data_IF_728174122708
#
_entry.id   IF_728174122708
#
_cell.length_a   1.000
_cell.length_b   1.000
_cell.length_c   1.000
_cell.angle_alpha   90.00
_cell.angle_beta   90.00
_cell.angle_gamma   90.00
#
_symmetry.space_group_name_H-M   'P 1'
#
loop_
_entity.id
_entity.type
_entity.pdbx_description
1 polymer ?
#
# COMPACT_ATOMS: atom_id res chain seq x y z
N UNK A 1 -5.31 22.87 3.90
CA UNK A 1 -5.79 22.07 2.51
C UNK A 1 -6.94 22.20 2.88
N UNK A 2 -7.88 22.68 1.61
CA UNK A 2 -9.17 22.72 1.34
C UNK A 2 -9.36 21.16 0.96
N UNK A 3 -10.33 20.21 2.22
CA UNK A 3 -10.45 18.90 2.36
C UNK A 3 -11.87 19.10 1.40
N UNK A 4 -12.22 18.12 0.49
CA UNK A 4 -13.31 18.15 0.11
C UNK A 4 -13.56 17.14 0.37
N UNK A 5 -15.31 16.10 0.59
CA UNK A 5 -15.99 15.12 0.94
C UNK A 5 -16.07 14.77 -0.43
N UNK A 6 -15.07 13.02 -0.03
CA UNK A 6 -14.90 12.46 -1.10
C UNK A 6 -16.54 11.47 -1.10
N UNK A 7 -17.07 11.67 -1.72
CA UNK A 7 -18.24 10.49 -2.78
C UNK A 7 -17.96 8.86 -2.58
N UNK A 8 -19.43 8.75 -1.57
CA UNK A 8 -19.22 7.20 -1.44
C UNK A 8 -18.75 6.27 -2.65
N UNK A 9 -19.15 6.78 -3.97
CA UNK A 9 -18.00 5.79 -5.00
C UNK A 9 -16.67 6.26 -4.56
N UNK A 10 -16.22 7.00 -4.52
CA UNK A 10 -14.78 7.41 -4.80
C UNK A 10 -14.14 6.73 -3.23
N UNK A 11 -14.98 6.50 -2.09
CA UNK A 11 -14.48 5.72 -0.73
C UNK A 11 -14.33 4.45 -1.41
N UNK A 12 -15.34 3.48 -2.26
CA UNK A 12 -15.40 2.21 -2.35
C UNK A 12 -14.35 2.24 -3.64
N UNK A 13 -14.16 2.71 -4.66
CA UNK A 13 -12.97 2.74 -5.47
C UNK A 13 -11.73 2.78 -4.60
N UNK A 14 -11.54 3.60 -3.72
CA UNK A 14 -9.98 3.83 -3.24
C UNK A 14 -9.94 2.85 -2.04
N UNK A 15 -11.11 1.84 -1.59
CA UNK A 15 -10.58 0.73 -0.92
C UNK A 15 -10.07 -0.41 -2.31
N UNK A 16 -11.19 -0.49 -3.30
CA UNK A 16 -10.79 -1.56 -4.12
C UNK A 16 -9.52 -1.41 -4.52
N UNK A 17 -8.40 0.21 -4.78
CA UNK A 17 -7.55 0.04 -5.10
C UNK A 17 -6.63 -0.15 -4.25
N UNK A 18 -6.93 0.17 -3.06
CA UNK A 18 -5.76 -0.62 -1.63
C UNK A 18 -5.88 -2.40 -2.07
N UNK A 19 -6.96 -2.60 -2.05
CA UNK A 19 -6.64 -3.97 -2.15
C UNK A 19 -5.76 -4.50 -3.99
N UNK A 20 -5.95 -3.94 -4.95
CA UNK A 20 -5.37 -4.01 -6.71
C UNK A 20 -3.54 -3.58 -5.93
N UNK A 21 -3.38 -2.89 -5.18
CA UNK A 21 -2.22 -2.50 -4.72
C UNK A 21 -1.15 -3.56 -3.99
N UNK A 22 -2.09 -4.15 -3.02
CA UNK A 22 -1.48 -5.19 -2.42
C UNK A 22 -1.49 -6.51 -3.02
N UNK A 23 -2.40 -6.55 -4.13
CA UNK A 23 -2.59 -8.09 -4.92
C UNK A 23 -0.88 -7.57 -5.94
N UNK A 24 -0.73 -6.66 -6.45
CA UNK A 24 0.36 -6.30 -7.47
C UNK A 24 1.34 -5.97 -5.90
N UNK A 25 1.92 -5.38 -4.95
CA UNK A 25 3.21 -5.68 -4.50
C UNK A 25 3.60 -6.34 -3.47
N UNK A 26 2.24 -7.18 -2.83
CA UNK A 26 2.80 -8.19 -2.18
C UNK A 26 2.89 -9.98 -3.11
N UNK A 27 2.06 -9.95 -3.84
CA UNK A 27 1.95 -11.26 -4.65
C UNK A 27 2.69 -11.06 -6.07
N UNK A 28 2.28 -10.27 -6.89
CA UNK A 28 3.02 -10.16 -8.21
C UNK A 28 4.38 -9.49 -8.25
N UNK A 29 4.84 -8.56 -7.22
CA UNK A 29 6.50 -8.58 -7.14
C UNK A 29 6.94 -9.45 -6.63
N UNK A 30 6.25 -10.29 -5.11
CA UNK A 30 6.75 -11.07 -4.34
C UNK A 30 7.24 -12.11 -5.81
N UNK A 31 6.31 -12.75 -6.88
CA UNK A 31 6.84 -13.51 -7.28
C UNK A 31 7.82 -13.42 -8.65
N UNK A 32 7.94 -12.03 -9.07
CA UNK A 32 8.45 -11.42 -10.05
C UNK A 32 10.29 -11.54 -9.33
N UNK A 33 10.18 -11.10 -8.37
CA UNK A 33 11.77 -10.67 -7.38
C UNK A 33 12.39 -11.41 -6.88
N UNK A 34 11.03 -12.52 -5.56
CA UNK A 34 11.86 -14.09 -5.35
C UNK A 34 12.05 -15.06 -6.47
N UNK A 35 10.86 -15.33 -6.40
CA UNK A 35 10.89 -16.68 -7.53
C UNK A 35 11.67 -16.85 -9.06
N UNK A 36 11.12 -15.63 -9.96
CA UNK A 36 11.72 -15.39 -11.03
C UNK A 36 13.63 -14.66 -11.03
N UNK A 37 13.53 -13.89 -10.46
CA UNK A 37 14.97 -13.80 -10.14
C UNK A 37 15.75 -13.80 -9.39
N UNK A 38 15.49 -14.92 -8.15
CA UNK A 38 15.79 -15.54 -6.91
C UNK A 38 16.29 -14.02 -6.01
N UNK A 39 15.92 -13.29 -5.73
CA UNK A 39 16.36 -12.32 -5.00
C UNK A 39 15.87 -12.97 -3.68
N UNK A 40 16.83 -12.42 -2.49
CA UNK A 40 16.27 -13.13 -1.08
C UNK A 40 15.00 -11.49 -0.48
N UNK A 41 15.00 -12.16 0.61
CA UNK A 41 13.54 -11.41 0.38
C UNK A 41 13.98 -10.34 1.29
N UNK A 42 14.60 -9.94 2.53
CA UNK A 42 14.99 -7.97 2.45
C UNK A 42 15.03 -7.58 0.94
N UNK A 43 15.57 -8.37 -0.09
CA UNK A 43 15.47 -7.41 -1.84
C UNK A 43 14.09 -7.19 -1.94
N UNK A 44 13.02 -7.99 -2.19
CA UNK A 44 11.62 -8.03 -2.29
C UNK A 44 11.05 -6.85 -1.33
N UNK A 45 11.39 -7.05 0.11
CA UNK A 45 10.80 -6.30 0.95
C UNK A 45 11.23 -4.60 0.45
N UNK A 46 12.53 -4.00 0.56
CA UNK A 46 12.59 -3.16 -0.03
C UNK A 46 12.25 -2.86 -1.35
N UNK A 47 12.59 -3.62 -2.69
CA UNK A 47 12.08 -3.01 -3.82
C UNK A 47 10.70 -2.71 -3.72
N UNK A 48 9.95 -3.69 -3.60
CA UNK A 48 8.38 -3.74 -3.47
C UNK A 48 7.82 -2.26 -3.10
N UNK A 49 8.76 -1.71 -1.47
CA UNK A 49 8.25 -0.91 -0.90
C UNK A 49 8.28 0.78 -1.47
N UNK A 50 9.81 0.62 -2.18
CA UNK A 50 10.28 2.01 -2.85
C UNK A 50 9.06 2.05 -4.43
N UNK A 51 9.34 0.59 -5.05
CA UNK A 51 8.00 1.13 -6.16
C UNK A 51 6.61 1.48 -5.76
N UNK A 52 6.24 0.86 -4.66
CA UNK A 52 4.64 1.15 -3.58
C UNK A 52 4.80 3.09 -3.71
N UNK A 53 6.14 3.06 -3.15
CA UNK A 53 6.41 4.59 -2.69
C UNK A 53 6.09 5.53 -4.29
N UNK A 54 6.80 4.83 -5.62
CA UNK A 54 6.80 5.75 -6.50
C UNK A 54 5.49 6.05 -7.04
N UNK A 55 4.71 5.42 -7.02
CA UNK A 55 3.41 5.11 -7.45
C UNK A 55 2.57 6.59 -6.86
N UNK A 56 2.99 6.67 -5.67
CA UNK A 56 2.58 8.57 -4.79
C UNK A 56 3.78 9.44 -5.26
N UNK A 57 4.93 9.37 -6.42
CA UNK A 57 5.53 10.50 -5.97
C UNK A 57 4.82 11.67 -6.55
N UNK A 58 4.03 11.34 -7.65
CA UNK A 58 3.22 12.52 -7.86
C UNK A 58 2.54 13.72 -7.06
N UNK A 59 2.11 13.26 -6.13
CA UNK A 59 2.06 13.94 -4.75
C UNK A 59 2.77 14.43 -4.09
N UNK A 60 3.79 14.28 -4.36
CA UNK A 60 4.94 15.24 -3.83
C UNK A 60 5.86 14.15 -3.13
N UNK A 61 7.29 14.84 -2.79
CA UNK A 61 8.48 13.82 -2.28
C UNK A 61 7.98 13.39 -0.86
N UNK A 62 7.24 14.10 0.12
CA UNK A 62 6.71 13.87 1.25
C UNK A 62 5.70 12.85 1.78
N UNK A 63 4.90 12.83 0.38
CA UNK A 63 3.67 11.47 0.12
C UNK A 63 4.24 10.00 0.02
N UNK A 64 5.57 10.31 -0.95
CA UNK A 64 6.79 9.54 -1.37
C UNK A 64 7.31 8.49 -0.29
N UNK A 65 7.77 9.69 0.42
CA UNK A 65 8.55 8.95 1.34
C UNK A 65 7.83 8.34 2.85
N UNK A 66 6.49 8.77 3.20
CA UNK A 66 5.51 8.21 3.88
C UNK A 66 4.98 6.93 3.11
N UNK A 67 4.92 7.06 1.68
CA UNK A 67 4.21 5.86 1.28
C UNK A 67 5.23 4.58 0.72
N UNK A 68 6.59 4.91 1.00
CA UNK A 68 7.95 3.85 1.24
C UNK A 68 8.06 3.22 2.51
N UNK A 69 7.37 3.96 3.17
CA UNK A 69 7.30 3.57 4.93
C UNK A 69 6.27 2.92 5.13
N UNK A 70 5.25 2.88 4.36
CA UNK A 70 3.76 2.07 4.41
C UNK A 70 4.14 0.80 3.20
N UNK A 71 4.55 1.14 2.69
CA UNK A 71 4.65 -0.22 1.82
C UNK A 71 5.97 -1.28 2.27
N UNK A 72 6.47 -0.67 3.51
CA UNK A 72 7.57 -1.76 3.44
C UNK A 72 7.19 -1.95 4.97
N UNK A 73 6.16 -1.19 5.90
CA UNK A 73 4.92 -1.99 6.92
C UNK A 73 4.42 -3.43 6.31
N UNK A 74 3.63 -3.05 5.39
CA UNK A 74 2.90 -4.15 4.74
C UNK A 74 3.55 -4.95 3.95
N UNK A 75 5.33 -4.53 3.17
CA UNK A 75 5.52 -6.18 2.90
C UNK A 75 6.53 -6.50 4.10
N UNK A 76 6.79 -5.98 5.36
CA UNK A 76 7.09 -6.61 6.26
C UNK A 76 5.95 -7.67 7.12
N UNK A 77 4.43 -7.11 7.08
CA UNK A 77 3.56 -8.05 7.53
C UNK A 77 3.41 -9.10 6.67
N UNK A 78 3.47 -9.01 5.25
CA UNK A 78 3.05 -9.91 4.51
C UNK A 78 4.21 -11.20 4.77
N UNK A 79 5.25 -10.91 4.74
CA UNK A 79 6.88 -12.01 4.76
C UNK A 79 6.63 -12.70 6.34
N UNK A 80 6.34 -11.54 7.47
CA UNK A 80 6.22 -12.40 8.72
C UNK A 80 4.77 -13.17 8.63
N UNK A 81 3.96 -12.62 8.19
CA UNK A 81 2.27 -14.04 8.14
C UNK A 81 2.81 -15.03 7.57
N UNK A 82 3.94 -15.71 7.29
CA UNK A 82 3.95 -16.41 6.53
C UNK A 82 3.56 -16.63 4.37
N UNK A 83 3.29 -15.22 4.15
CA UNK A 83 2.37 -15.11 2.60
C UNK A 83 1.19 -14.99 2.74
N UNK A 84 -0.08 -14.94 4.29
CA UNK A 84 -0.66 -14.69 4.04
C UNK A 84 -1.49 -13.05 3.70
N UNK A 85 -1.81 -12.63 2.56
CA UNK A 85 -2.54 -11.79 1.66
C UNK A 85 -3.47 -10.84 2.26
N UNK A 86 -4.46 -11.87 3.26
CA UNK A 86 -5.71 -10.99 3.94
C UNK A 86 -5.08 -10.01 4.93
N UNK A 87 -3.80 -10.12 5.12
CA UNK A 87 -3.39 -9.16 6.68
C UNK A 87 -2.95 -7.79 5.98
N UNK A 88 -2.15 -8.11 5.07
CA UNK A 88 -1.78 -6.35 4.57
C UNK A 88 -2.85 -5.95 3.85
N UNK A 89 -3.89 -6.51 3.14
CA UNK A 89 -5.32 -6.09 2.81
C UNK A 89 -6.04 -5.52 3.94
N UNK A 90 -6.23 -6.08 5.02
CA UNK A 90 -6.86 -6.01 6.22
C UNK A 90 -6.34 -4.94 6.71
N UNK A 91 -5.14 -4.29 6.60
CA UNK A 91 -4.25 -3.23 7.08
C UNK A 91 -4.37 -1.90 6.27
N UNK A 92 -4.06 -2.24 5.34
CA UNK A 92 -3.89 -1.32 4.15
C UNK A 92 -4.91 -0.73 4.05
N UNK A 93 -6.62 -1.31 3.25
CA UNK A 93 -8.12 -1.15 3.63
C UNK A 93 -8.50 -0.44 4.92
N UNK A 94 -8.48 -0.65 5.85
CA UNK A 94 -8.04 0.01 7.46
C UNK A 94 -7.77 1.96 7.59
N UNK A 95 -6.37 1.34 6.94
CA UNK A 95 -5.76 2.72 7.03
C UNK A 95 -6.26 3.52 6.10
N UNK A 96 -6.94 3.07 5.10
CA UNK A 96 -6.78 4.54 3.85
C UNK A 96 -8.84 4.60 4.27
N UNK A 97 -9.53 3.49 5.21
CA UNK A 97 -10.59 3.51 5.53
C UNK A 97 -10.61 5.13 6.71
N UNK A 98 -9.32 4.61 7.42
CA UNK A 98 -9.73 5.49 8.55
C UNK A 98 -9.13 7.11 8.21
N UNK A 99 -8.56 7.15 7.03
CA UNK A 99 -7.66 8.57 6.21
C UNK A 99 -9.38 8.95 5.73
N UNK A 100 -9.55 8.40 5.18
CA UNK A 100 -10.88 9.03 4.54
C UNK A 100 -12.15 9.62 5.38
N UNK A 101 -12.61 8.54 6.38
CA UNK A 101 -13.52 9.14 7.58
C UNK A 101 -13.29 10.26 8.28
N UNK A 102 -11.53 9.99 8.52
CA UNK A 102 -11.19 11.96 9.02
C UNK A 102 -11.11 12.93 8.25
N UNK A 103 -10.72 12.93 7.16
CA UNK A 103 -11.10 13.70 6.01
C UNK A 103 -12.41 14.14 6.12
N UNK A 104 -13.42 13.37 6.30
CA UNK A 104 -15.04 13.77 5.70
C UNK A 104 -15.39 14.43 7.46
N UNK A 105 -14.61 14.44 8.62
CA UNK A 105 -14.83 14.48 10.04
C UNK A 105 -13.99 16.33 10.31
N UNK A 106 -13.76 16.77 9.28
CA UNK A 106 -12.82 17.56 9.05
C UNK A 106 -12.96 18.92 8.69
N UNK A 107 -14.41 18.57 7.37
CA UNK A 107 -14.98 19.87 6.97
C UNK A 107 -16.26 20.02 7.69
#
# INVERSE_FOLDING_TARGET
PNWVKVSWVGFLLALALAILEELLFRQLWGVILITNLGLPAWGYIAISAVAYGFNHLYYGLSTFLQKVSTGLFLALVYWLSGGLILIPIAAHVLQNAIILIWGRSRQ
#
